data_IF_750420485219
#
_entry.id   IF_750420485219
#
_cell.length_a   1.000
_cell.length_b   1.000
_cell.length_c   1.000
_cell.angle_alpha   90.00
_cell.angle_beta   90.00
_cell.angle_gamma   90.00
#
_symmetry.space_group_name_H-M   'P 1'
#
loop_
_entity.id
_entity.type
_entity.pdbx_description
1 polymer ?
#
# COMPACT_ATOMS: atom_id res chain seq x y z
N UNK A 1 14.87 6.85 -32.13
CA UNK A 1 13.66 7.66 -32.08
C UNK A 1 13.11 7.33 -30.87
N UNK A 2 13.45 8.85 -29.86
CA UNK A 2 13.24 8.91 -28.42
C UNK A 2 11.31 9.19 -28.35
N UNK A 3 11.03 7.66 -27.48
CA UNK A 3 10.01 7.33 -26.89
C UNK A 3 9.70 8.51 -25.99
N UNK A 4 8.80 9.33 -26.00
CA UNK A 4 8.28 10.49 -24.89
C UNK A 4 7.75 9.52 -23.54
N UNK A 5 8.28 9.27 -22.49
CA UNK A 5 7.23 8.37 -21.56
C UNK A 5 6.48 10.01 -21.02
N UNK A 6 4.97 9.69 -21.12
CA UNK A 6 4.44 10.95 -20.67
C UNK A 6 4.07 10.27 -18.99
N UNK A 7 4.93 10.58 -17.71
CA UNK A 7 4.40 10.52 -16.75
C UNK A 7 2.87 11.08 -16.26
N UNK A 8 1.79 10.38 -16.58
CA UNK A 8 0.42 9.94 -15.62
C UNK A 8 0.81 10.28 -13.98
N UNK A 9 1.05 11.16 -13.23
CA UNK A 9 1.16 10.88 -11.91
C UNK A 9 -0.25 10.45 -11.08
N UNK A 10 -0.29 9.20 -11.07
CA UNK A 10 -1.80 8.77 -10.77
C UNK A 10 -1.72 9.02 -8.60
N UNK A 11 -2.20 9.79 -8.32
CA UNK A 11 -2.85 10.33 -6.78
C UNK A 11 -3.91 9.09 -6.59
N UNK A 12 -3.00 7.83 -5.95
CA UNK A 12 -3.62 6.80 -5.07
C UNK A 12 -5.07 7.61 -4.42
N UNK A 13 -6.03 7.47 -5.09
CA UNK A 13 -7.42 7.40 -4.19
C UNK A 13 -8.01 6.97 -2.88
N UNK A 14 -7.44 7.89 -1.60
CA UNK A 14 -7.98 7.32 -0.60
C UNK A 14 -9.58 7.56 -0.70
N UNK A 15 -10.63 6.63 -0.33
CA UNK A 15 -11.51 6.51 -0.57
C UNK A 15 -12.48 6.46 0.67
N UNK A 16 -12.60 7.78 0.90
CA UNK A 16 -13.17 8.06 2.39
C UNK A 16 -15.05 7.38 2.33
N UNK A 17 -14.79 6.52 2.88
CA UNK A 17 -15.92 5.85 2.94
C UNK A 17 -16.65 6.84 4.06
N UNK A 18 -17.61 8.17 3.74
CA UNK A 18 -18.38 8.43 4.22
C UNK A 18 -19.57 8.29 5.29
N UNK A 19 -19.64 7.94 6.48
CA UNK A 19 -20.93 7.79 7.37
C UNK A 19 -22.08 9.11 6.94
N UNK A 20 -23.21 8.79 6.70
CA UNK A 20 -24.15 8.96 6.85
C UNK A 20 -25.14 8.62 7.35
N UNK A 21 -25.76 9.36 8.30
CA UNK A 21 -26.69 8.89 9.14
C UNK A 21 -28.22 8.94 8.40
N UNK A 22 -29.33 7.63 8.55
CA UNK A 22 -30.55 8.12 8.21
C UNK A 22 -31.44 9.42 8.53
N UNK A 23 -32.53 10.27 7.20
CA UNK A 23 -33.83 9.86 7.85
C UNK A 23 -34.92 10.75 6.35
N UNK A 24 -35.28 9.66 6.07
CA UNK A 24 -36.96 10.04 5.50
C UNK A 24 -37.68 10.51 4.32
N UNK A 25 -38.21 10.10 3.42
CA UNK A 25 -39.57 10.02 3.04
C UNK A 25 -39.46 11.31 1.76
N UNK A 26 -40.15 10.80 0.51
CA UNK A 26 -40.70 11.73 -0.29
C UNK A 26 -40.50 11.05 -1.94
N UNK A 27 -41.58 10.80 -2.32
CA UNK A 27 -42.13 10.14 -3.58
C UNK A 27 -42.38 11.14 -5.07
N UNK A 28 -42.42 9.95 -6.22
CA UNK A 28 -42.94 10.74 -7.28
C UNK A 28 -42.66 11.71 -8.54
N UNK A 29 -42.37 11.05 -9.65
CA UNK A 29 -42.66 11.21 -11.26
C UNK A 29 -41.94 12.33 -12.03
N UNK A 30 -40.86 12.63 -12.58
CA UNK A 30 -41.85 11.95 -14.05
C UNK A 30 -40.79 12.36 -15.39
N UNK A 31 -41.10 11.47 -17.04
CA UNK A 31 -40.71 11.72 -18.16
C UNK A 31 -39.50 11.83 -18.70
N UNK A 32 -39.03 11.70 -19.87
CA UNK A 32 -38.48 11.93 -21.13
C UNK A 32 -37.94 12.84 -21.43
N UNK A 33 -36.65 13.39 -22.30
CA UNK A 33 -36.76 12.79 -23.90
C UNK A 33 -35.43 13.01 -24.56
N UNK A 34 -35.02 12.40 -25.34
CA UNK A 34 -33.99 12.22 -26.52
C UNK A 34 -33.73 13.19 -26.85
N UNK A 35 -32.01 13.50 -27.04
CA UNK A 35 -32.11 14.10 -28.68
C UNK A 35 -30.59 13.81 -29.56
N UNK A 36 -30.92 12.74 -30.23
CA UNK A 36 -30.00 12.71 -31.19
C UNK A 36 -29.89 13.50 -32.22
N UNK A 37 -28.14 12.98 -32.69
CA UNK A 37 -28.15 13.56 -34.44
C UNK A 37 -26.72 14.17 -34.50
N UNK A 38 -25.82 13.92 -35.24
CA UNK A 38 -25.43 12.88 -36.57
C UNK A 38 -24.39 13.41 -36.99
N UNK A 39 -23.72 12.41 -38.31
CA UNK A 39 -22.62 12.47 -39.26
C UNK A 39 -21.25 13.20 -39.32
N UNK A 40 -20.81 12.37 -39.30
CA UNK A 40 -20.02 11.43 -40.63
C UNK A 40 -18.81 12.84 -41.15
N UNK A 41 -17.94 12.50 -42.10
CA UNK A 41 -16.60 11.46 -41.84
C UNK A 41 -15.69 12.09 -43.10
N UNK A 42 -14.04 11.68 -43.59
CA UNK A 42 -13.49 11.48 -44.21
C UNK A 42 -12.93 13.15 -44.53
N UNK A 43 -11.62 12.80 -45.02
CA UNK A 43 -10.23 12.28 -45.34
C UNK A 43 -9.07 13.03 -45.65
N UNK A 44 -8.05 12.61 -45.64
CA UNK A 44 -6.66 13.24 -45.88
C UNK A 44 -6.40 14.21 -47.09
N UNK A 45 -4.93 15.04 -47.54
CA UNK A 45 -3.62 14.53 -47.08
C UNK A 45 -2.98 15.82 -47.32
N UNK A 46 -1.52 15.52 -47.08
CA UNK A 46 -0.40 15.97 -47.68
C UNK A 46 -0.19 17.66 -48.45
N UNK A 47 0.44 18.28 -48.20
CA UNK A 47 1.64 18.98 -48.80
C UNK A 47 2.97 19.92 -48.16
N UNK A 48 3.79 19.79 -48.06
CA UNK A 48 5.28 20.31 -48.21
C UNK A 48 5.36 21.58 -48.09
N UNK A 49 6.45 21.94 -46.59
CA UNK A 49 7.75 23.12 -47.19
C UNK A 49 7.85 24.30 -47.92
N UNK A 50 8.45 25.53 -47.31
CA UNK A 50 9.30 26.27 -48.31
C UNK A 50 10.26 26.83 -47.27
N UNK A 51 11.49 27.37 -47.61
CA UNK A 51 12.75 27.67 -47.14
C UNK A 51 12.67 29.06 -46.14
N UNK A 52 13.64 29.26 -45.32
CA UNK A 52 15.14 30.42 -46.06
C UNK A 52 15.78 30.88 -44.85
N UNK A 53 17.27 29.92 -45.00
CA UNK A 53 18.51 30.57 -45.08
C UNK A 53 18.83 30.65 -43.58
N UNK A 54 20.35 30.48 -43.25
CA UNK A 54 21.50 30.91 -42.62
C UNK A 54 21.81 31.90 -42.88
N UNK A 55 22.26 33.03 -41.44
CA UNK A 55 23.92 33.47 -41.34
C UNK A 55 24.35 33.58 -40.34
N UNK A 56 25.63 33.39 -40.85
CA UNK A 56 26.83 33.21 -39.88
C UNK A 56 27.44 34.32 -38.52
N UNK A 57 27.89 33.67 -37.11
CA UNK A 57 28.04 34.54 -36.01
C UNK A 57 29.51 35.33 -36.61
N UNK A 58 30.48 35.63 -35.08
CA UNK A 58 29.93 35.98 -33.88
C UNK A 58 30.52 37.30 -33.22
N UNK A 59 30.49 38.34 -32.44
CA UNK A 59 31.47 38.63 -31.49
C UNK A 59 31.11 38.84 -30.27
N UNK A 60 31.40 39.23 -28.94
CA UNK A 60 31.70 39.40 -27.23
C UNK A 60 30.75 40.73 -27.02
N UNK A 61 30.29 40.66 -25.94
CA UNK A 61 30.83 41.36 -25.03
C UNK A 61 30.01 41.36 -24.00
N UNK A 62 30.74 40.97 -22.46
CA UNK A 62 30.40 40.21 -21.07
C UNK A 62 29.53 41.27 -20.81
N UNK A 63 28.16 40.80 -19.61
CA UNK A 63 27.93 40.96 -18.29
C UNK A 63 27.42 40.51 -17.99
N UNK A 64 27.20 39.43 -16.80
CA UNK A 64 26.53 39.05 -15.51
C UNK A 64 25.03 38.62 -15.21
N UNK A 65 24.96 38.12 -15.30
CA UNK A 65 24.00 37.04 -14.54
C UNK A 65 24.53 35.83 -14.37
N UNK A 66 24.03 35.59 -13.21
CA UNK A 66 24.05 34.32 -12.40
C UNK A 66 22.79 33.53 -12.83
N UNK A 67 22.39 33.13 -13.68
CA UNK A 67 21.49 31.71 -13.27
C UNK A 67 22.17 31.04 -12.73
N UNK A 68 21.76 30.85 -11.23
CA UNK A 68 21.87 29.50 -10.39
C UNK A 68 20.98 28.80 -10.85
N UNK A 69 21.76 27.67 -11.64
CA UNK A 69 21.16 26.38 -12.54
C UNK A 69 21.29 25.47 -11.05
N UNK A 70 20.22 25.87 -10.72
CA UNK A 70 19.42 24.66 -9.54
C UNK A 70 20.26 23.00 -10.29
N UNK A 71 21.21 23.02 -9.22
CA UNK A 71 21.45 21.34 -8.88
C UNK A 71 20.08 20.37 -9.59
N UNK A 72 20.62 19.36 -10.23
CA UNK A 72 19.40 18.20 -10.47
C UNK A 72 19.25 17.89 -8.93
N UNK A 73 17.52 17.91 -8.69
CA UNK A 73 17.67 17.15 -7.44
C UNK A 73 18.21 16.13 -6.62
N UNK A 74 18.82 16.41 -5.90
CA UNK A 74 19.26 15.08 -4.93
C UNK A 74 18.64 14.07 -4.51
N UNK A 75 18.22 13.00 -4.71
CA UNK A 75 17.26 12.20 -4.91
C UNK A 75 18.02 11.65 -3.32
N UNK A 76 17.15 11.72 -2.41
CA UNK A 76 16.92 11.04 -1.36
C UNK A 76 17.07 9.57 -1.59
N UNK A 77 18.14 8.98 -0.84
CA UNK A 77 18.23 7.19 -0.89
C UNK A 77 17.17 6.75 0.09
N UNK A 78 16.19 6.08 -0.12
CA UNK A 78 15.45 5.54 1.25
C UNK A 78 16.02 4.96 2.10
N UNK A 79 16.83 3.79 1.65
CA UNK A 79 17.85 3.17 2.75
C UNK A 79 18.75 4.51 3.71
N UNK A 80 18.71 5.81 3.08
CA UNK A 80 19.73 6.45 4.08
C UNK A 80 18.26 7.58 4.74
N UNK A 81 17.32 7.24 3.93
CA UNK A 81 16.26 8.02 5.03
C UNK A 81 15.52 7.07 5.83
N UNK A 82 15.72 5.55 5.69
CA UNK A 82 15.39 4.82 6.92
C UNK A 82 16.27 4.81 7.93
N UNK A 83 17.66 5.18 7.78
CA UNK A 83 18.81 5.01 8.45
C UNK A 83 19.21 6.86 9.29
N UNK A 84 18.48 7.25 8.76
CA UNK A 84 18.29 8.66 9.58
C UNK A 84 17.29 8.88 10.22
N UNK A 85 16.36 8.70 10.40
CA UNK A 85 15.41 8.53 11.24
C UNK A 85 14.48 9.13 11.33
N UNK A 86 13.08 9.63 11.70
CA UNK A 86 12.87 10.93 11.94
C UNK A 86 13.03 11.60 12.56
N UNK A 87 12.86 12.80 13.08
CA UNK A 87 13.66 14.08 13.57
C UNK A 87 12.84 13.94 14.57
N UNK A 88 13.91 14.83 15.93
CA UNK A 88 13.12 14.66 17.42
C UNK A 88 11.98 15.54 17.30
N UNK A 89 11.67 16.10 16.36
CA UNK A 89 10.33 17.39 16.04
C UNK A 89 9.08 16.47 15.69
N UNK A 90 9.20 15.34 14.81
CA UNK A 90 8.53 14.72 14.39
C UNK A 90 7.76 13.64 15.04
N UNK A 91 9.14 13.58 16.05
CA UNK A 91 8.96 11.93 16.92
C UNK A 91 7.93 12.71 18.23
N UNK A 92 8.26 13.91 18.80
CA UNK A 92 7.57 14.96 19.20
C UNK A 92 6.00 14.87 19.19
N UNK A 93 5.86 15.01 17.96
CA UNK A 93 4.40 15.05 17.33
C UNK A 93 3.59 13.76 17.26
N UNK A 94 4.31 12.87 17.19
CA UNK A 94 4.29 11.53 17.01
C UNK A 94 3.30 11.19 18.30
N UNK A 95 4.13 10.94 19.16
CA UNK A 95 3.59 10.65 20.22
C UNK A 95 2.80 11.72 21.40
N UNK A 96 2.42 12.56 20.44
CA UNK A 96 1.41 13.47 21.30
C UNK A 96 0.20 12.73 20.51
N UNK A 97 0.27 12.47 19.75
CA UNK A 97 -0.89 12.18 18.72
C UNK A 97 -1.67 10.83 19.73
N UNK A 98 -0.22 9.77 19.50
CA UNK A 98 -0.59 8.65 20.13
C UNK A 98 -1.30 8.68 21.47
N UNK A 99 -0.62 9.58 22.60
CA UNK A 99 -1.21 10.11 23.64
C UNK A 99 -2.25 10.24 23.82
N UNK A 100 -2.49 11.42 22.40
CA UNK A 100 -3.84 11.87 23.01
C UNK A 100 -5.32 10.52 22.75
N UNK A 101 -4.84 9.98 21.20
CA UNK A 101 -5.66 8.51 21.05
C UNK A 101 -5.64 7.97 22.35
N UNK A 102 -5.11 7.37 22.67
CA UNK A 102 -4.88 6.54 23.85
C UNK A 102 -5.52 7.18 25.15
N UNK A 103 -6.31 8.15 25.25
CA UNK A 103 -7.13 8.81 26.02
C UNK A 103 -8.74 8.53 26.16
N UNK A 104 -8.61 7.64 24.61
CA UNK A 104 -10.00 7.62 24.36
C UNK A 104 -10.61 6.81 24.82
N UNK A 105 -12.07 6.31 25.61
CA UNK A 105 -12.97 5.81 26.34
C UNK A 105 -12.88 4.19 25.71
N UNK A 106 -12.55 3.59 24.19
CA UNK A 106 -12.09 2.54 23.79
C UNK A 106 -11.22 2.38 22.58
N UNK A 107 -11.21 1.28 22.63
CA UNK A 107 -9.25 0.68 21.41
C UNK A 107 -10.00 0.75 20.13
N UNK A 108 -11.44 0.89 19.86
CA UNK A 108 -11.85 1.21 18.59
C UNK A 108 -11.95 3.15 18.39
N UNK A 109 -12.17 3.48 19.44
CA UNK A 109 -11.78 5.30 19.51
C UNK A 109 -10.92 5.17 19.52
N UNK A 110 -9.95 4.60 20.16
CA UNK A 110 -8.47 5.20 20.14
C UNK A 110 -7.70 5.10 18.74
N UNK A 111 -7.93 3.30 18.33
CA UNK A 111 -7.51 3.40 16.36
C UNK A 111 -7.79 4.55 15.48
N UNK A 112 -9.28 4.71 15.38
CA UNK A 112 -9.97 5.86 15.10
C UNK A 112 -9.24 7.05 15.21
N UNK A 113 -8.67 7.60 16.46
CA UNK A 113 -8.09 8.89 16.67
C UNK A 113 -6.67 8.82 15.83
N UNK A 114 -6.02 7.04 15.52
CA UNK A 114 -4.55 6.97 14.91
C UNK A 114 -4.71 7.18 13.67
N UNK A 115 -5.96 6.82 13.23
CA UNK A 115 -6.41 7.11 11.44
C UNK A 115 -6.57 8.22 10.87
N UNK A 116 -6.95 9.33 12.26
CA UNK A 116 -7.22 10.71 11.98
C UNK A 116 -5.98 11.48 12.12
N UNK A 117 -5.05 11.09 12.63
CA UNK A 117 -3.87 11.17 12.75
C UNK A 117 -2.84 11.29 11.58
N UNK A 118 -2.93 9.60 10.74
CA UNK A 118 -2.66 9.45 9.67
C UNK A 118 -2.70 10.03 8.27
N UNK A 119 -4.44 10.36 8.25
CA UNK A 119 -4.92 10.99 7.36
C UNK A 119 -4.72 12.74 7.80
N UNK A 120 -4.34 13.33 8.56
CA UNK A 120 -3.87 14.83 8.78
C UNK A 120 -2.28 14.60 8.11
N UNK A 121 -1.72 13.22 8.44
CA UNK A 121 -0.15 13.54 7.72
C UNK A 121 0.33 13.24 5.96
N UNK A 122 -1.24 12.35 5.67
CA UNK A 122 -1.42 12.42 4.59
C UNK A 122 -1.75 13.71 4.04
N UNK A 123 -2.28 14.49 4.59
CA UNK A 123 -2.83 15.74 4.00
C UNK A 123 -2.06 16.80 3.78
N UNK A 124 -1.08 17.14 5.08
CA UNK A 124 0.43 18.01 4.67
C UNK A 124 1.26 17.03 3.75
N UNK A 125 1.65 15.92 3.23
CA UNK A 125 2.18 15.02 2.22
C UNK A 125 1.57 15.52 1.17
N UNK A 126 -0.02 15.91 0.70
CA UNK A 126 0.10 16.48 -0.28
C UNK A 126 0.22 18.39 -0.70
N UNK A 127 1.14 18.28 0.61
CA UNK A 127 1.44 19.99 0.33
C UNK A 127 2.48 19.69 -0.16
N UNK A 128 4.07 18.92 -0.11
CA UNK A 128 5.04 19.10 0.15
C UNK A 128 5.46 19.26 -1.45
N UNK A 129 6.12 20.32 -1.71
CA UNK A 129 6.46 20.66 -2.99
C UNK A 129 7.44 19.60 -3.66
N UNK A 130 8.82 19.16 -3.12
CA UNK A 130 9.81 18.54 -3.24
C UNK A 130 9.45 16.72 -3.14
N UNK A 131 10.63 16.17 -4.07
CA UNK A 131 10.14 15.09 -3.81
C UNK A 131 11.29 14.27 -2.11
N UNK A 132 12.01 15.26 -1.83
CA UNK A 132 12.66 14.94 -0.73
C UNK A 132 11.82 15.36 0.44
N UNK A 133 11.06 16.13 0.06
CA UNK A 133 9.87 16.88 1.46
C UNK A 133 8.65 15.51 1.61
N UNK A 134 8.44 15.03 0.03
CA UNK A 134 7.39 13.60 0.21
C UNK A 134 7.81 12.60 0.90
N UNK A 135 9.11 12.45 1.11
CA UNK A 135 9.93 10.90 1.23
C UNK A 135 9.84 11.48 2.77
N UNK A 136 10.65 12.46 3.23
CA UNK A 136 10.93 12.40 4.61
C UNK A 136 9.39 12.58 5.36
N UNK A 137 8.38 12.81 4.64
CA UNK A 137 6.99 12.99 4.87
C UNK A 137 6.28 11.53 5.10
N UNK A 138 6.58 10.90 4.32
CA UNK A 138 6.04 9.70 4.11
C UNK A 138 6.52 8.81 5.06
N UNK A 139 7.68 8.79 6.42
CA UNK A 139 7.93 8.06 7.48
C UNK A 139 6.76 7.97 8.38
N UNK A 140 6.61 9.68 8.49
CA UNK A 140 5.65 9.94 9.75
C UNK A 140 4.10 9.27 10.11
N UNK A 141 4.02 8.37 8.95
CA UNK A 141 2.56 7.69 9.20
C UNK A 141 3.14 6.44 9.73
N UNK A 142 4.31 5.68 9.22
CA UNK A 142 4.81 4.24 9.76
C UNK A 142 5.55 4.53 11.10
N UNK A 143 6.10 5.88 11.51
CA UNK A 143 6.51 6.53 12.71
C UNK A 143 5.29 6.77 13.89
N UNK A 144 4.30 6.85 13.36
CA UNK A 144 2.80 6.91 13.61
C UNK A 144 2.31 5.54 14.55
N UNK A 145 2.06 4.87 13.27
CA UNK A 145 1.66 3.32 13.17
C UNK A 145 2.57 2.49 13.98
N UNK A 146 4.26 2.94 14.36
CA UNK A 146 4.95 1.61 15.18
C UNK A 146 5.08 2.55 16.76
N UNK A 147 4.32 3.85 16.70
CA UNK A 147 4.27 3.96 18.17
C UNK A 147 3.33 3.83 18.82
N UNK A 148 2.03 3.54 18.46
CA UNK A 148 1.04 2.97 18.82
C UNK A 148 1.02 1.43 18.90
N UNK A 149 1.70 0.84 17.88
CA UNK A 149 1.79 -0.85 18.08
C UNK A 149 2.51 -0.86 19.33
N UNK A 150 3.72 -0.14 19.65
CA UNK A 150 4.40 -0.47 20.81
C UNK A 150 3.60 -0.52 22.04
N UNK A 151 2.40 1.15 22.20
CA UNK A 151 1.60 1.05 23.33
C UNK A 151 0.63 0.05 23.43
N UNK A 152 0.12 -0.61 22.14
CA UNK A 152 -0.84 -1.66 22.45
C UNK A 152 0.17 -2.85 22.91
N UNK A 153 1.22 -3.52 22.17
CA UNK A 153 2.12 -4.56 22.47
C UNK A 153 2.22 -4.49 24.72
N UNK A 154 2.91 -3.05 24.82
CA UNK A 154 3.46 -2.90 26.18
C UNK A 154 1.82 -3.39 27.27
N UNK A 155 1.06 -2.82 26.80
CA UNK A 155 -0.86 -2.99 27.39
C UNK A 155 -1.31 -4.65 27.27
N UNK A 156 -0.73 -5.49 26.37
CA UNK A 156 -1.19 -6.54 25.89
C UNK A 156 -0.33 -7.73 26.99
N UNK A 157 1.04 -6.95 27.16
CA UNK A 157 2.30 -8.06 27.85
C UNK A 157 1.42 -7.58 29.44
N UNK A 158 0.74 -6.38 29.75
CA UNK A 158 0.18 -6.55 31.12
C UNK A 158 -1.28 -6.99 31.29
N UNK A 159 -2.24 -7.42 30.00
CA UNK A 159 -3.10 -7.30 30.15
C UNK A 159 -3.30 -8.95 29.89
N UNK A 160 -3.45 -9.65 28.70
CA UNK A 160 -3.13 -11.19 28.38
C UNK A 160 -2.87 -11.85 29.33
N UNK A 161 -3.38 -13.33 28.57
CA UNK A 161 -3.05 -14.58 29.99
C UNK A 161 -1.61 -14.84 29.13
N UNK A 162 -1.24 -15.84 30.12
CA UNK A 162 0.55 -16.62 29.89
C UNK A 162 -0.09 -17.16 28.75
N UNK A 163 -0.80 -17.85 28.13
CA UNK A 163 -0.42 -18.96 27.02
C UNK A 163 -0.80 -17.77 25.61
N UNK A 164 -1.97 -16.80 25.74
CA UNK A 164 -1.93 -15.90 24.92
C UNK A 164 -0.66 -14.99 24.27
N UNK A 165 -0.42 -14.44 25.99
CA UNK A 165 1.71 -13.69 25.34
C UNK A 165 2.32 -14.50 24.77
N UNK A 166 2.32 -15.82 25.18
CA UNK A 166 3.53 -16.73 24.63
C UNK A 166 3.26 -16.74 22.76
N UNK A 167 2.61 -16.98 22.80
CA UNK A 167 1.92 -16.93 21.07
C UNK A 167 2.20 -15.73 20.62
N UNK A 168 1.60 -14.71 21.13
CA UNK A 168 1.90 -13.44 20.57
C UNK A 168 3.24 -12.99 20.70
N UNK A 169 4.10 -13.23 21.63
CA UNK A 169 5.56 -12.82 21.63
C UNK A 169 6.42 -13.75 20.76
N UNK A 170 6.39 -14.62 20.55
CA UNK A 170 6.75 -15.55 19.01
C UNK A 170 6.75 -14.62 17.56
N UNK A 171 5.49 -14.13 17.37
CA UNK A 171 4.55 -13.40 16.13
C UNK A 171 6.05 -12.07 16.69
N UNK A 172 5.56 -11.23 17.65
CA UNK A 172 6.15 -10.21 17.89
C UNK A 172 7.92 -10.14 17.73
N UNK A 173 8.17 -11.36 17.97
CA UNK A 173 9.95 -11.31 17.99
C UNK A 173 10.41 -11.27 16.21
N UNK A 174 9.36 -12.34 15.27
CA UNK A 174 9.79 -12.11 14.23
C UNK A 174 9.56 -11.19 13.22
N UNK A 175 8.25 -10.60 14.01
CA UNK A 175 7.80 -9.22 13.02
C UNK A 175 8.40 -8.05 12.24
N UNK A 176 9.78 -7.52 13.34
CA UNK A 176 10.13 -6.53 12.78
C UNK A 176 10.76 -6.93 11.29
N UNK A 177 10.76 -8.22 11.37
CA UNK A 177 11.72 -8.76 10.04
C UNK A 177 10.86 -9.02 8.70
N UNK A 178 9.80 -9.83 9.18
CA UNK A 178 8.12 -9.74 8.25
C UNK A 178 8.08 -8.13 7.82
N UNK A 179 7.55 -7.37 8.73
CA UNK A 179 7.49 -6.13 8.03
C UNK A 179 8.62 -5.44 7.11
N UNK A 180 9.99 -6.08 6.95
CA UNK A 180 10.75 -5.06 6.60
C UNK A 180 10.76 -5.93 4.88
N UNK A 181 11.25 -7.30 5.21
CA UNK A 181 10.80 -8.13 4.05
C UNK A 181 9.49 -7.92 3.07
N UNK A 182 8.63 -7.57 3.27
CA UNK A 182 6.95 -7.78 2.90
C UNK A 182 6.92 -6.27 2.43
N UNK A 183 7.46 -5.17 2.95
CA UNK A 183 7.49 -4.22 2.00
C UNK A 183 8.46 -3.73 1.30
N UNK A 184 9.53 -4.77 1.65
CA UNK A 184 10.38 -4.65 0.33
C UNK A 184 9.90 -5.42 -0.86
N UNK A 185 9.42 -6.63 -0.26
CA UNK A 185 8.83 -7.35 -2.03
C UNK A 185 7.65 -6.74 -2.54
N UNK A 186 6.64 -6.17 -2.40
CA UNK A 186 6.14 -5.61 -2.07
C UNK A 186 6.01 -4.43 -3.50
N UNK A 187 7.16 -3.32 -3.26
CA UNK A 187 7.77 -2.41 -4.20
C UNK A 187 9.28 -2.77 -5.31
N UNK A 188 9.65 -3.80 -5.21
CA UNK A 188 11.01 -4.59 -5.57
C UNK A 188 10.83 -4.05 -6.77
N UNK A 189 9.86 -4.00 -8.10
CA UNK A 189 10.36 -3.78 -9.15
C UNK A 189 10.42 -2.07 -9.34
N UNK A 190 10.31 -1.41 -8.18
CA UNK A 190 10.16 0.57 -7.86
C UNK A 190 11.21 0.50 -7.36
N UNK A 191 12.34 -0.51 -7.49
CA UNK A 191 13.86 -0.01 -6.30
C UNK A 191 14.72 0.92 -6.58
N UNK A 192 14.77 1.02 -8.09
CA UNK A 192 15.38 2.20 -8.90
C UNK A 192 14.82 3.15 -9.27
N UNK A 193 13.63 3.58 -9.08
CA UNK A 193 12.92 4.70 -9.09
C UNK A 193 12.58 5.66 -8.24
N UNK A 194 12.87 6.82 -8.64
CA UNK A 194 12.56 7.41 -6.87
C UNK A 194 11.09 7.58 -6.10
N UNK A 195 10.33 7.21 -6.69
CA UNK A 195 9.00 6.37 -5.84
C UNK A 195 9.41 5.82 -4.75
N UNK A 196 10.46 4.64 -5.24
CA UNK A 196 10.38 3.30 -3.82
C UNK A 196 10.09 3.97 -2.91
N UNK A 197 10.91 5.00 -2.21
CA UNK A 197 10.83 5.65 -0.56
C UNK A 197 9.57 5.50 -0.06
N UNK A 198 9.00 6.59 -0.93
CA UNK A 198 7.54 6.95 -0.59
C UNK A 198 6.76 5.52 -0.71
N UNK A 199 6.69 4.59 -1.68
CA UNK A 199 5.43 3.40 -1.99
C UNK A 199 6.56 2.11 -0.27
N UNK A 200 8.18 2.50 -0.17
CA UNK A 200 8.23 1.41 0.74
C UNK A 200 7.60 2.14 2.17
N UNK A 201 7.79 2.92 2.39
CA UNK A 201 7.03 3.56 3.77
C UNK A 201 5.75 3.44 4.02
N UNK A 202 4.64 3.48 2.50
CA UNK A 202 3.71 3.44 2.44
C UNK A 202 3.10 1.77 2.85
N UNK A 203 4.07 0.62 2.38
CA UNK A 203 3.68 -0.39 2.52
C UNK A 203 4.08 -0.73 4.08
N UNK A 204 4.72 0.19 4.60
CA UNK A 204 5.49 -0.39 5.83
C UNK A 204 4.72 0.25 6.97
N UNK A 205 3.57 0.85 6.50
CA UNK A 205 2.73 1.65 7.16
C UNK A 205 1.62 0.72 7.36
N UNK A 206 1.19 0.75 6.54
CA UNK A 206 0.10 -0.55 6.21
C UNK A 206 0.62 -1.78 6.99
N UNK A 207 1.42 -2.41 6.69
CA UNK A 207 1.58 -3.54 7.29
C UNK A 207 1.63 -3.29 9.15
N UNK A 208 1.88 -2.30 9.39
CA UNK A 208 2.16 -2.01 10.98
C UNK A 208 0.85 -1.60 11.82
N UNK A 209 0.08 -1.03 10.86
CA UNK A 209 -1.06 -0.62 11.03
C UNK A 209 -1.84 -2.07 11.37
N UNK A 210 -2.21 -3.33 10.23
CA UNK A 210 -2.72 -4.16 10.10
C UNK A 210 -2.24 -4.82 11.79
N UNK A 211 -1.37 -4.88 12.21
CA UNK A 211 -0.39 -5.79 13.77
C UNK A 211 -1.23 -4.58 14.73
N UNK A 212 -1.23 -3.55 14.29
CA UNK A 212 -2.02 -2.86 15.58
C UNK A 212 -3.33 -3.13 15.78
N UNK A 213 -4.15 -3.32 14.89
CA UNK A 213 -5.65 -3.72 15.03
C UNK A 213 -5.44 -5.28 15.05
N UNK A 214 -4.48 -6.32 15.00
CA UNK A 214 -4.26 -7.53 15.29
C UNK A 214 -4.35 -7.54 16.57
N UNK A 215 -3.14 -6.70 17.30
CA UNK A 215 -3.27 -6.48 18.99
C UNK A 215 -4.04 -6.12 19.75
N UNK A 216 -5.33 -4.72 19.08
CA UNK A 216 -6.20 -3.95 19.83
C UNK A 216 -7.47 -5.20 19.86
N UNK A 217 -7.79 -6.03 18.79
CA UNK A 217 -8.57 -7.21 18.73
C UNK A 217 -8.35 -8.09 19.92
N UNK A 218 -7.02 -8.75 19.73
CA UNK A 218 -6.80 -9.54 21.35
C UNK A 218 -7.10 -8.85 22.37
N UNK A 219 -6.67 -7.25 22.51
CA UNK A 219 -6.93 -6.38 23.91
C UNK A 219 -8.14 -6.16 24.49
N UNK A 220 -9.03 -5.96 22.86
CA UNK A 220 -10.38 -5.96 23.12
C UNK A 220 -10.80 -7.21 23.86
N UNK A 221 -10.62 -7.96 23.10
CA UNK A 221 -11.35 -9.86 23.83
C UNK A 221 -10.40 -9.72 25.40
N UNK A 222 -9.62 -9.53 25.61
CA UNK A 222 -9.34 -9.55 27.05
C UNK A 222 -9.71 -8.59 28.07
N UNK A 223 -10.12 -7.54 27.75
CA UNK A 223 -10.77 -6.78 28.04
C UNK A 223 -12.63 -6.98 28.04
N UNK A 224 -13.19 -7.66 27.14
CA UNK A 224 -14.42 -7.60 27.51
C UNK A 224 -15.34 -6.88 26.55
N UNK A 225 -14.66 -6.13 25.85
CA UNK A 225 -14.97 -4.57 25.27
C UNK A 225 -15.12 -5.25 23.41
N UNK A 226 -16.35 -5.00 23.01
CA UNK A 226 -16.62 -4.50 22.03
C UNK A 226 -15.72 -4.05 20.31
N UNK A 227 -15.05 -4.64 19.87
CA UNK A 227 -14.03 -4.14 18.39
C UNK A 227 -14.46 -4.66 17.35
N UNK A 228 -14.69 -4.26 16.06
CA UNK A 228 -14.81 -4.61 15.29
C UNK A 228 -13.57 -4.19 14.37
N UNK A 229 -13.09 -4.88 13.36
CA UNK A 229 -12.07 -4.98 12.30
C UNK A 229 -12.73 -4.28 10.86
N UNK A 230 -11.86 -3.58 10.52
CA UNK A 230 -12.21 -2.77 9.44
C UNK A 230 -12.56 -3.45 8.45
N UNK A 231 -13.39 -2.99 7.50
CA UNK A 231 -13.81 -4.05 6.57
C UNK A 231 -12.32 -4.01 5.04
N UNK A 232 -12.54 -5.40 4.64
CA UNK A 232 -11.06 -5.84 3.66
C UNK A 232 -11.80 -5.50 2.44
N UNK A 233 -10.61 -5.11 1.72
CA UNK A 233 -10.41 -5.47 0.05
C UNK A 233 -9.73 -6.34 -0.64
N UNK A 234 -9.65 -6.87 -1.46
CA UNK A 234 -9.01 -7.86 -2.20
C UNK A 234 -8.01 -7.84 -2.30
N UNK A 235 -7.26 -6.70 -2.45
CA UNK A 235 -6.24 -6.54 -1.59
C UNK A 235 -5.40 -7.54 -0.68
N UNK A 236 -4.46 -7.86 -0.51
CA UNK A 236 -3.65 -8.28 0.99
C UNK A 236 -2.47 -9.12 0.96
N UNK A 237 -1.64 -9.30 2.37
CA UNK A 237 -0.66 -9.72 2.25
C UNK A 237 -0.60 -10.77 3.31
N UNK A 238 -0.36 -11.98 3.05
CA UNK A 238 -0.32 -13.23 4.10
C UNK A 238 1.08 -13.66 3.65
N UNK A 239 0.96 -14.56 5.28
CA UNK A 239 2.59 -14.88 5.37
C UNK A 239 2.12 -16.39 6.61
N UNK A 240 3.03 -17.37 6.26
CA UNK A 240 2.89 -18.33 6.91
C UNK A 240 4.72 -18.30 7.84
N UNK A 241 4.20 -18.34 8.96
CA UNK A 241 5.15 -18.18 10.04
C UNK A 241 5.89 -19.20 10.64
N UNK A 242 6.90 -19.63 9.70
CA UNK A 242 7.77 -21.18 10.91
C UNK A 242 8.63 -19.92 11.34
N UNK A 243 9.14 -20.95 12.71
CA UNK A 243 9.59 -20.08 14.41
C UNK A 243 11.22 -19.67 13.14
N UNK A 244 11.20 -19.20 12.11
CA UNK A 244 12.02 -18.10 11.66
C UNK A 244 11.73 -17.01 11.46
N UNK A 245 13.48 -16.28 11.39
CA UNK A 245 13.20 -14.79 10.41
C UNK A 245 13.37 -14.67 9.27
N UNK A 246 13.35 -15.62 8.60
CA UNK A 246 13.12 -15.65 7.17
C UNK A 246 11.45 -16.05 6.92
N UNK A 247 10.98 -15.07 6.55
CA UNK A 247 9.16 -14.93 5.62
C UNK A 247 9.78 -15.72 4.14
N UNK A 248 9.35 -16.70 4.05
CA UNK A 248 9.98 -17.45 2.77
C UNK A 248 8.41 -17.92 2.09
N UNK A 249 7.47 -18.13 2.98
CA UNK A 249 5.86 -18.47 2.70
C UNK A 249 5.05 -17.50 2.59
N UNK A 250 4.81 -16.69 1.53
CA UNK A 250 3.54 -15.30 1.30
C UNK A 250 2.61 -15.49 0.73
N UNK A 251 1.87 -14.89 0.59
CA UNK A 251 0.76 -14.41 -0.71
C UNK A 251 0.81 -13.00 -0.29
N UNK A 252 0.69 -12.63 -1.80
CA UNK A 252 0.59 -10.83 -1.61
C UNK A 252 -0.39 -10.72 -3.16
N UNK A 253 -1.48 -10.39 -2.44
CA UNK A 253 -2.59 -9.77 -3.66
C UNK A 253 -2.49 -7.99 -3.79
N UNK A 254 -2.67 -7.49 -5.05
CA UNK A 254 -2.05 -6.24 -5.39
C UNK A 254 -3.06 -5.72 -6.21
N UNK A 255 -3.13 -4.44 -6.64
CA UNK A 255 -3.87 -3.71 -7.41
C UNK A 255 -2.78 -3.79 -8.58
N UNK A 256 -3.62 -3.89 -9.46
CA UNK A 256 -2.74 -4.08 -11.07
C UNK A 256 -3.06 -2.44 -11.82
N UNK A 257 -1.48 -2.21 -12.51
CA UNK A 257 -1.58 -0.85 -13.47
C UNK A 257 -3.37 -1.26 -14.26
N UNK A 258 -3.41 -1.92 -14.99
CA UNK A 258 -4.18 -2.08 -15.91
C UNK A 258 -5.68 -2.22 -15.33
N UNK A 259 -6.16 -3.38 -14.90
CA UNK A 259 -7.30 -3.44 -14.62
C UNK A 259 -7.27 -5.13 -13.36
N UNK A 260 -7.97 -5.17 -12.08
CA UNK A 260 -7.95 -6.37 -11.51
C UNK A 260 -7.17 -6.11 -10.83
N UNK A 261 -6.26 -7.80 -9.85
CA UNK A 261 -5.53 -7.80 -9.41
C UNK A 261 -4.26 -8.34 -9.80
N UNK A 262 -2.95 -8.51 -9.39
CA UNK A 262 -1.86 -9.35 -9.36
C UNK A 262 -1.52 -9.52 -8.00
N UNK A 263 -1.16 -11.30 -8.18
CA UNK A 263 -0.93 -12.18 -6.94
C UNK A 263 0.48 -12.66 -7.50
N UNK A 264 0.85 -12.55 -6.28
CA UNK A 264 2.67 -13.19 -6.26
C UNK A 264 2.39 -14.42 -4.91
N UNK A 265 2.09 -15.82 -5.30
CA UNK A 265 2.53 -16.80 -3.92
C UNK A 265 3.78 -16.72 -3.89
N UNK A 266 4.56 -17.68 -2.76
CA UNK A 266 6.28 -17.87 -2.38
C UNK A 266 5.89 -19.62 -1.63
N UNK A 267 6.04 -20.63 -1.76
CA UNK A 267 5.81 -21.64 -1.21
C UNK A 267 7.78 -22.09 -1.03
N UNK A 268 8.10 -22.41 0.31
CA UNK A 268 9.79 -23.09 0.48
C UNK A 268 9.50 -24.53 0.26
N UNK A 269 10.35 -24.80 -0.77
CA UNK A 269 10.60 -26.03 -1.49
C UNK A 269 9.79 -26.57 -2.64
N UNK A 270 8.76 -25.85 -2.68
CA UNK A 270 8.00 -25.41 -3.93
C UNK A 270 8.26 -24.58 -4.79
N UNK A 271 8.23 -23.26 -4.87
CA UNK A 271 8.25 -22.83 -6.05
C UNK A 271 8.01 -21.35 -5.43
N UNK A 272 7.98 -20.29 -6.77
CA UNK A 272 7.42 -18.58 -6.78
C UNK A 272 6.00 -18.54 -7.94
N UNK A 273 5.13 -18.13 -8.10
CA UNK A 273 4.22 -17.93 -8.65
C UNK A 273 4.28 -16.65 -8.67
N UNK A 274 4.18 -15.63 -10.04
CA UNK A 274 3.52 -14.59 -10.54
C UNK A 274 2.00 -14.82 -11.37
N UNK A 275 1.18 -14.03 -11.42
CA UNK A 275 0.09 -14.12 -12.13
C UNK A 275 -0.96 -12.92 -12.18
N UNK A 276 -2.04 -13.08 -12.45
CA UNK A 276 -3.28 -12.16 -12.94
C UNK A 276 -4.35 -12.75 -11.59
N UNK A 277 -4.89 -11.68 -11.04
CA UNK A 277 -5.83 -12.25 -9.67
C UNK A 277 -7.23 -11.28 -10.42
N UNK A 278 -8.79 -12.13 -10.46
CA UNK A 278 -9.62 -11.63 -10.93
C UNK A 278 -10.92 -11.87 -9.83
N UNK A 279 -11.57 -11.30 -9.57
CA UNK A 279 -12.60 -11.14 -8.32
C UNK A 279 -13.62 -12.10 -9.84
N UNK A 280 -13.90 -13.23 -8.72
CA UNK A 280 -15.33 -14.09 -9.28
C UNK A 280 -16.55 -14.18 -8.13
N UNK A 281 -17.54 -13.25 -7.94
CA UNK A 281 -18.61 -13.08 -6.63
C UNK A 281 -17.30 -12.63 -5.74
N UNK A 282 -17.83 -13.45 -4.30
CA UNK A 282 -16.94 -13.52 -3.32
C UNK A 282 -15.60 -14.19 -3.16
N UNK A 283 -15.41 -14.88 -4.06
CA UNK A 283 -13.72 -15.60 -4.71
C UNK A 283 -13.22 -14.59 -5.55
N UNK A 284 -11.67 -14.76 -5.37
CA UNK A 284 -9.82 -14.31 -5.95
C UNK A 284 -10.04 -15.67 -7.09
N UNK A 285 -9.60 -15.45 -8.20
CA UNK A 285 -8.88 -16.49 -8.99
C UNK A 285 -7.89 -16.11 -9.76
N UNK A 286 -6.93 -16.50 -9.21
CA UNK A 286 -5.40 -16.65 -9.36
C UNK A 286 -5.47 -17.25 -10.73
N UNK A 287 -4.88 -16.92 -11.62
CA UNK A 287 -4.09 -17.61 -13.19
C UNK A 287 -2.20 -17.14 -13.32
N UNK A 288 -1.57 -17.86 -13.13
CA UNK A 288 -0.50 -17.71 -13.50
C UNK A 288 0.14 -17.47 -14.73
N UNK A 289 0.91 -16.40 -14.60
CA UNK A 289 1.44 -15.46 -16.25
C UNK A 289 1.72 -16.74 -17.00
N UNK A 290 2.47 -17.90 -16.93
CA UNK A 290 2.66 -18.97 -18.04
C UNK A 290 1.77 -19.62 -18.06
N UNK A 291 0.32 -19.29 -17.78
CA UNK A 291 -0.88 -20.07 -17.88
C UNK A 291 -1.18 -21.77 -17.20
N UNK A 292 -0.02 -21.92 -16.47
CA UNK A 292 0.08 -23.34 -16.03
C UNK A 292 -0.59 -23.78 -14.45
N UNK A 293 -0.94 -22.67 -13.78
CA UNK A 293 -0.95 -22.74 -12.66
C UNK A 293 -2.52 -21.68 -12.44
N UNK A 294 -3.96 -22.22 -11.88
CA UNK A 294 -5.23 -21.38 -11.93
C UNK A 294 -5.41 -22.00 -10.52
N UNK A 295 -5.80 -21.14 -9.36
CA UNK A 295 -5.86 -21.49 -8.14
C UNK A 295 -6.92 -20.44 -7.63
N UNK A 296 -7.97 -20.89 -6.47
CA UNK A 296 -8.67 -20.23 -5.83
C UNK A 296 -7.92 -19.44 -4.49
N UNK A 297 -8.68 -18.19 -3.97
CA UNK A 297 -7.73 -17.47 -3.00
C UNK A 297 -9.22 -17.26 -1.88
N UNK A 298 -8.93 -17.58 -0.95
CA UNK A 298 -9.52 -17.07 0.04
C UNK A 298 -9.24 -16.61 0.99
N UNK A 299 -9.78 -15.40 1.48
CA UNK A 299 -8.39 -14.60 2.62
C UNK A 299 -9.40 -13.85 3.24
N UNK A 300 -9.51 -13.59 4.69
CA UNK A 300 -9.99 -12.40 5.78
C UNK A 300 -9.06 -12.28 6.62
N UNK A 301 -9.32 -11.53 7.85
CA UNK A 301 -8.63 -11.33 9.04
C UNK A 301 -7.95 -12.70 9.75
N UNK A 302 -8.65 -13.60 9.46
CA UNK A 302 -7.67 -15.18 10.08
C UNK A 302 -6.19 -15.44 9.13
N UNK A 303 -6.18 -15.09 8.04
CA UNK A 303 -4.93 -15.82 6.65
C UNK A 303 -5.29 -15.53 5.81
N UNK A 304 -4.95 -16.23 4.97
CA UNK A 304 -5.14 -17.11 3.28
C UNK A 304 -4.77 -18.05 2.74
N UNK A 305 -5.88 -18.85 1.95
CA UNK A 305 -5.61 -19.95 1.89
C UNK A 305 -5.55 -20.22 -0.25
N UNK A 306 -4.32 -20.52 -0.23
CA UNK A 306 -4.17 -20.65 -1.84
C UNK A 306 -4.39 -22.50 -2.65
N UNK A 307 -5.83 -22.79 -2.71
CA UNK A 307 -5.64 -23.43 -3.42
C UNK A 307 -5.96 -24.02 -4.94
N UNK A 308 -4.81 -24.84 -5.41
CA UNK A 308 -4.55 -25.21 -6.80
C UNK A 308 -5.71 -25.69 -7.64
N UNK A 309 -6.08 -25.25 -8.28
CA UNK A 309 -7.12 -26.11 -8.92
C UNK A 309 -7.01 -26.41 -10.36
N UNK A 310 -6.06 -26.42 -10.59
CA UNK A 310 -5.56 -27.01 -12.26
C UNK A 310 -4.09 -26.62 -12.19
N UNK A 311 -3.35 -27.43 -12.39
CA UNK A 311 -1.75 -27.92 -12.85
C UNK A 311 -1.20 -28.50 -13.82
N UNK A 312 -0.89 -27.88 -14.53
CA UNK A 312 -0.26 -28.37 -16.24
C UNK A 312 1.26 -29.16 -15.97
N UNK A 313 2.28 -28.56 -15.46
CA UNK A 313 3.39 -28.29 -15.46
C UNK A 313 4.03 -27.65 -14.18
N UNK A 314 5.14 -28.12 -13.82
CA UNK A 314 5.97 -27.33 -12.83
C UNK A 314 5.77 -28.19 -11.35
N UNK A 315 6.24 -26.98 -9.95
CA UNK A 315 6.20 -27.83 -8.31
C UNK A 315 5.05 -27.71 -7.92
N UNK A 316 3.64 -27.34 -8.51
CA UNK A 316 3.10 -27.16 -7.70
C UNK A 316 1.73 -28.11 -8.51
N UNK A 317 0.96 -28.82 -7.26
CA UNK A 317 0.13 -29.76 -8.06
C UNK A 317 -1.20 -29.54 -8.07
N UNK A 318 -2.41 -30.26 -8.75
CA UNK A 318 -3.53 -30.06 -8.31
C UNK A 318 -4.33 -30.78 -7.19
N UNK A 319 -5.27 -29.68 -6.78
CA UNK A 319 -5.98 -30.08 -5.06
C UNK A 319 -5.06 -29.82 -4.66
N UNK A 320 -3.61 -29.57 -4.31
CA UNK A 320 -2.92 -29.12 -2.95
C UNK A 320 -3.40 -27.68 -2.62
N UNK A 321 -3.33 -27.03 -1.06
CA UNK A 321 -3.94 -25.77 -0.18
C UNK A 321 -2.66 -25.60 0.32
N UNK A 322 -2.51 -24.14 0.09
CA UNK A 322 -1.09 -23.80 1.17
C UNK A 322 -1.85 -22.65 1.89
N UNK A 323 -1.72 -22.64 2.95
CA UNK A 323 -2.10 -22.12 3.90
C UNK A 323 -0.97 -20.80 4.75
N UNK A 324 -2.10 -19.01 4.62
CA UNK A 324 -0.89 -18.78 5.37
C UNK A 324 -1.37 -17.50 5.91
N UNK A 325 -1.46 -18.13 7.75
CA UNK A 325 -2.82 -17.89 8.50
C UNK A 325 -2.42 -16.60 9.26
N UNK A 326 -0.79 -15.87 8.52
CA UNK A 326 -0.80 -14.68 9.79
C UNK A 326 -1.29 -13.15 8.40
N UNK A 327 -2.12 -12.45 8.59
CA UNK A 327 -2.47 -11.72 7.69
C UNK A 327 -1.44 -10.10 8.25
N UNK A 328 -1.10 -9.40 7.39
CA UNK A 328 -0.31 -8.15 7.53
C UNK A 328 -0.08 -6.93 6.21
N UNK A 329 -1.55 -6.85 6.15
CA UNK A 329 -1.75 -5.74 5.15
C UNK A 329 -1.16 -4.65 5.16
#
# INVERSE_FOLDING_TARGET
>A
MKKKCLLAVLMMAVMMTGCTAARSTGNADDAVTEQKADGEAQDEEAVEAENVEVNETPENADESLKSETSDPEEVSDPEEAKEAGASDGQTDEVMKAVEAAAKAGSLQEELSGIEEAEASYAAQMRSAQTQVEMTEMSQKPELLWDTELNSLWSRAQETLEESELEILTKEQKVWPSIKDKMAEEAVKDFKEGSIYGQLLFGELTAITRTRAYVLAQELAQAKGETFELPERNECGKYVNLEDTEEVKDFLIVTESMESGYTGMVSVEGIGKLEGSVVKNGEELMFTSYDEVVKAKIAADWSGAVFEVLEAKEGPFTNGEIYEFPVVIQ
#
